data_IF_096743612456
#
_entry.id   IF_096743612456
#
_cell.length_a   1.000
_cell.length_b   1.000
_cell.length_c   1.000
_cell.angle_alpha   90.00
_cell.angle_beta   90.00
_cell.angle_gamma   90.00
#
_symmetry.space_group_name_H-M   'P 1'
#
loop_
_entity.id
_entity.type
_entity.pdbx_description
1 polymer ?
#
# COMPACT_ATOMS: atom_id res chain seq x y z
N UNK A 1 8.92 1.66 -14.02
CA UNK A 1 8.79 2.71 -13.84
C UNK A 1 9.16 2.84 -12.23
N UNK A 2 10.49 3.87 -12.17
CA UNK A 2 11.40 3.75 -11.04
C UNK A 2 10.73 3.52 -9.69
N UNK A 3 9.86 4.70 -9.25
CA UNK A 3 9.04 4.41 -7.91
C UNK A 3 8.80 3.00 -7.31
N UNK A 4 8.39 1.88 -8.52
CA UNK A 4 8.21 1.25 -8.48
C UNK A 4 8.99 -0.01 -7.96
N UNK A 5 10.08 -0.23 -8.72
CA UNK A 5 11.63 -1.08 -8.51
C UNK A 5 12.42 -0.04 -6.94
N UNK A 6 12.23 1.33 -6.67
CA UNK A 6 12.74 1.73 -5.29
C UNK A 6 12.22 0.90 -3.96
N UNK A 7 13.46 0.46 -3.76
CA UNK A 7 13.05 -0.31 -2.21
C UNK A 7 13.11 0.68 -1.16
N UNK A 8 11.93 0.75 -0.41
CA UNK A 8 12.02 1.33 0.78
C UNK A 8 12.72 1.61 1.58
N UNK A 9 13.13 2.15 2.93
CA UNK A 9 14.17 1.80 4.10
C UNK A 9 13.42 1.10 4.76
N UNK A 10 12.76 -0.30 5.50
CA UNK A 10 12.45 -0.97 5.61
C UNK A 10 12.90 -0.38 7.15
N UNK A 11 13.70 -0.29 7.59
CA UNK A 11 14.36 -0.35 9.28
C UNK A 11 13.70 1.10 9.76
N UNK A 12 13.65 2.10 8.80
CA UNK A 12 12.69 3.32 9.01
C UNK A 12 11.72 3.74 8.93
N UNK A 13 11.00 2.16 8.59
CA UNK A 13 9.41 2.60 8.19
C UNK A 13 8.43 2.06 9.53
N UNK A 14 7.69 2.82 9.95
CA UNK A 14 6.48 2.73 11.09
C UNK A 14 5.67 2.35 10.27
N UNK A 15 5.19 1.01 10.39
CA UNK A 15 4.03 0.52 9.56
C UNK A 15 2.68 1.06 10.48
N UNK A 16 2.42 1.84 11.59
CA UNK A 16 1.92 2.10 12.63
C UNK A 16 1.36 4.04 11.74
N UNK A 17 2.50 4.29 11.00
CA UNK A 17 2.42 5.54 10.42
C UNK A 17 1.82 5.45 9.14
N UNK A 18 1.83 4.32 8.18
CA UNK A 18 1.84 4.29 6.91
C UNK A 18 -0.21 3.65 6.80
N UNK A 19 -0.27 2.79 8.18
CA UNK A 19 -1.46 2.02 7.99
C UNK A 19 -2.75 3.12 7.94
N UNK A 20 -2.68 4.26 8.52
CA UNK A 20 -3.52 5.74 8.44
C UNK A 20 -3.71 5.86 6.68
N UNK A 21 -2.67 6.28 6.24
CA UNK A 21 -2.78 6.39 4.64
C UNK A 21 -3.12 5.23 3.58
N UNK A 22 -3.09 3.63 4.08
CA UNK A 22 -3.52 3.16 3.43
C UNK A 22 -5.13 2.98 3.62
N UNK A 23 -5.55 2.82 4.82
CA UNK A 23 -6.72 2.98 5.15
C UNK A 23 -7.70 4.33 4.55
N UNK A 24 -7.05 5.45 4.34
CA UNK A 24 -7.77 6.43 3.94
C UNK A 24 -7.91 6.50 2.76
N UNK A 25 -6.83 5.53 1.58
CA UNK A 25 -6.64 5.38 0.05
C UNK A 25 -7.61 4.37 0.08
N UNK A 26 -7.93 2.81 0.80
CA UNK A 26 -8.95 2.28 0.91
C UNK A 26 -10.59 2.64 1.05
N UNK A 27 -10.63 3.77 1.78
CA UNK A 27 -11.85 4.39 2.39
C UNK A 27 -12.01 5.11 1.02
N UNK A 28 -11.27 6.27 0.24
CA UNK A 28 -11.79 6.93 -0.52
C UNK A 28 -11.62 5.70 -1.95
N UNK A 29 -11.70 5.00 -2.36
CA UNK A 29 -11.90 4.07 -3.14
C UNK A 29 -12.96 3.24 -2.85
N UNK A 30 -13.45 2.63 -1.91
CA UNK A 30 -14.83 2.01 -1.28
C UNK A 30 -15.50 2.86 -0.91
N UNK A 31 -15.43 4.17 -0.29
CA UNK A 31 -16.53 4.81 0.49
C UNK A 31 -16.23 4.29 1.77
N UNK A 32 -16.18 3.40 1.93
CA UNK A 32 -16.24 2.91 3.76
C UNK A 32 -14.60 2.10 4.08
N UNK A 33 -14.65 2.08 4.80
CA UNK A 33 -13.25 1.25 5.41
C UNK A 33 -13.58 -0.11 5.50
N UNK A 34 -12.36 -1.01 4.93
CA UNK A 34 -12.09 -1.90 4.79
C UNK A 34 -11.31 -3.00 5.35
N UNK A 35 -11.68 -3.12 6.63
CA UNK A 35 -10.00 -3.58 7.91
C UNK A 35 -9.18 -4.71 7.32
N UNK A 36 -10.40 -5.68 6.72
CA UNK A 36 -9.68 -6.79 6.44
C UNK A 36 -8.74 -6.66 4.97
N UNK A 37 -9.19 -5.66 4.04
CA UNK A 37 -7.82 -4.94 3.15
C UNK A 37 -6.89 -4.63 3.58
N UNK A 38 -7.15 -3.40 4.82
CA UNK A 38 -5.91 -2.97 5.30
C UNK A 38 -4.92 -3.98 5.96
N UNK A 39 -5.76 -5.20 6.63
CA UNK A 39 -4.42 -5.65 7.27
C UNK A 39 -3.38 -6.90 6.50
N UNK A 40 -4.48 -7.41 5.23
CA UNK A 40 -3.60 -7.81 4.16
C UNK A 40 -2.86 -6.92 3.82
N UNK A 41 -2.98 -5.61 3.13
CA UNK A 41 -1.64 -4.88 3.12
C UNK A 41 -0.69 -4.48 3.99
N UNK A 42 -1.00 -4.71 5.16
CA UNK A 42 0.09 -4.25 6.20
C UNK A 42 0.79 -5.51 6.48
N UNK A 43 0.42 -7.13 6.41
CA UNK A 43 0.99 -7.60 6.44
C UNK A 43 1.86 -8.30 4.93
N UNK A 44 1.43 -7.82 4.12
CA UNK A 44 2.49 -8.02 2.71
C UNK A 44 3.75 -6.51 2.82
N UNK A 45 3.42 -5.66 3.97
CA UNK A 45 4.23 -4.78 4.15
C UNK A 45 5.30 -5.06 5.01
N UNK A 46 4.95 -6.16 6.19
CA UNK A 46 5.61 -6.20 6.87
C UNK A 46 6.60 -8.01 6.76
N UNK A 47 6.06 -8.02 5.46
CA UNK A 47 7.17 -9.29 4.83
C UNK A 47 7.94 -8.67 3.81
N UNK A 48 7.92 -7.21 3.96
CA UNK A 48 8.68 -6.36 2.95
C UNK A 48 8.22 -6.77 1.43
N UNK A 49 7.24 -6.70 1.09
CA UNK A 49 6.97 -7.20 -0.12
C UNK A 49 7.39 -6.30 -1.47
N UNK A 50 7.41 -6.28 -2.51
CA UNK A 50 7.28 -5.02 -3.42
C UNK A 50 6.13 -4.58 -3.55
N UNK A 51 6.43 -3.38 -4.44
CA UNK A 51 5.21 -2.61 -4.89
C UNK A 51 4.55 -3.56 -5.94
N UNK A 52 4.71 -4.07 -6.81
CA UNK A 52 3.46 -4.93 -7.28
C UNK A 52 3.05 -6.56 -6.80
N UNK A 53 3.76 -6.68 -5.56
CA UNK A 53 2.90 -8.06 -4.52
C UNK A 53 1.26 -6.97 -3.82
N UNK A 54 1.95 -6.14 -3.42
CA UNK A 54 0.84 -4.94 -2.99
C UNK A 54 -0.35 -4.95 -3.62
N UNK A 55 -0.17 -4.46 -5.16
CA UNK A 55 -0.74 -4.34 -6.37
C UNK A 55 -1.77 -5.85 -6.80
N UNK A 56 -1.12 -6.84 -6.60
CA UNK A 56 -1.47 -8.46 -6.64
C UNK A 56 -2.44 -8.39 -5.36
N UNK A 57 -2.52 -7.82 -4.29
CA UNK A 57 -3.47 -7.98 -3.12
C UNK A 57 -4.36 -7.76 -3.35
N UNK A 58 -4.19 -6.16 -4.36
CA UNK A 58 -5.16 -5.09 -4.30
C UNK A 58 -6.39 -5.69 -5.25
N UNK A 59 -5.32 -5.84 -6.65
CA UNK A 59 -6.42 -6.06 -7.61
C UNK A 59 -7.80 -6.88 -7.57
N UNK A 60 -7.77 -7.98 -6.82
CA UNK A 60 -9.30 -8.29 -7.15
C UNK A 60 -10.44 -7.79 -5.96
N UNK A 61 -9.56 -6.80 -5.41
CA UNK A 61 -10.59 -5.82 -4.76
C UNK A 61 -11.28 -4.72 -5.41
N UNK A 62 -9.73 -4.32 -5.85
CA UNK A 62 -9.88 -2.17 -6.11
C UNK A 62 -9.69 -3.00 -8.13
N UNK A 63 -10.47 -1.53 -8.65
CA UNK A 63 -9.76 -2.23 -9.94
C UNK A 63 -8.29 -1.38 -10.39
N UNK A 64 -7.92 -1.82 -11.65
CA UNK A 64 -6.93 -2.27 -12.19
C UNK A 64 -6.03 -0.75 -12.37
N UNK A 65 -6.79 0.31 -12.69
CA UNK A 65 -6.90 1.67 -12.59
C UNK A 65 -6.27 1.89 -11.01
N UNK A 66 -7.13 1.50 -9.73
CA UNK A 66 -7.06 2.13 -8.21
C UNK A 66 -6.03 1.42 -7.65
N UNK A 67 -6.05 0.04 -7.86
CA UNK A 67 -4.84 -0.38 -7.20
C UNK A 67 -3.36 0.04 -7.44
N UNK A 68 -2.93 0.11 -8.43
CA UNK A 68 -1.72 0.87 -8.79
C UNK A 68 -1.75 2.16 -8.64
N UNK A 69 -2.94 2.98 -8.02
CA UNK A 69 -2.63 4.25 -8.01
C UNK A 69 -1.92 4.57 -5.96
N UNK A 70 -3.22 3.36 -5.58
CA UNK A 70 -2.83 3.73 -4.44
C UNK A 70 -2.03 3.15 -3.70
N UNK A 71 -1.21 2.19 -4.41
CA UNK A 71 -0.02 1.44 -3.99
C UNK A 71 1.13 2.66 -4.32
N UNK A 72 0.98 3.44 -5.68
CA UNK A 72 1.99 4.82 -5.92
C UNK A 72 1.65 5.39 -4.69
N UNK A 73 0.74 5.90 -3.44
CA UNK A 73 0.81 6.54 -2.99
C UNK A 73 1.64 6.08 -1.64
N UNK A 74 1.28 5.34 -1.51
CA UNK A 74 1.84 4.75 -0.34
C UNK A 74 3.77 4.04 -0.51
N UNK A 75 3.89 3.81 -1.54
CA UNK A 75 5.34 3.85 -2.36
C UNK A 75 5.75 5.10 -1.97
N UNK A 76 5.27 6.35 -2.57
CA UNK A 76 5.93 7.50 -2.51
C UNK A 76 5.93 8.02 -1.04
N UNK A 77 5.36 7.60 -0.11
CA UNK A 77 5.44 7.80 1.16
C UNK A 77 6.58 7.03 2.29
N UNK A 78 6.94 6.05 1.74
CA UNK A 78 7.54 4.81 2.05
C UNK A 78 9.06 5.41 1.69
N UNK A 79 8.97 5.53 0.10
CA UNK A 79 10.61 5.81 0.13
C UNK A 79 10.98 7.18 0.34
N UNK A 80 9.69 8.29 1.02
CA UNK A 80 10.25 9.70 1.19
C UNK A 80 10.61 9.58 2.93
N UNK A 81 10.54 8.35 3.44
CA UNK A 81 10.85 8.60 4.76
C UNK A 81 11.60 7.82 4.76
#
# INVERSE_FOLDING_TARGET
DELWHTTPAWTRIDLAHVAPIIDRGIEESFGEPVPDLLEAVLDKLRERASAQDVVDVLAPVLDEDEAPALVERVWRFLVAT
#
